data_IF_692496824524
#
_entry.id   IF_692496824524
#
_cell.length_a   1.000
_cell.length_b   1.000
_cell.length_c   1.000
_cell.angle_alpha   90.00
_cell.angle_beta   90.00
_cell.angle_gamma   90.00
#
_symmetry.space_group_name_H-M   'P 1'
#
loop_
_entity.id
_entity.type
_entity.pdbx_description
1 polymer ?
#
# COMPACT_ATOMS: atom_id res chain seq x y z
N UNK A 1 -17.17 6.51 4.27
CA UNK A 1 -16.42 7.68 4.52
C UNK A 1 -16.90 9.01 4.24
N UNK A 2 -16.76 9.81 5.60
CA UNK A 2 -16.89 11.53 5.63
C UNK A 2 -15.79 11.78 4.44
N UNK A 3 -15.99 13.21 3.95
CA UNK A 3 -14.86 13.70 2.73
C UNK A 3 -13.79 14.49 3.83
N UNK A 4 -14.19 14.54 4.96
CA UNK A 4 -13.06 15.53 5.91
C UNK A 4 -11.80 14.03 6.69
N UNK A 5 -12.91 13.18 6.76
CA UNK A 5 -12.27 12.02 7.67
C UNK A 5 -10.72 11.83 7.21
N UNK A 6 -9.85 11.29 8.37
CA UNK A 6 -8.78 11.04 8.05
C UNK A 6 -9.03 9.60 8.35
N UNK A 7 -8.54 8.30 7.74
CA UNK A 7 -8.52 7.22 7.64
C UNK A 7 -7.13 6.67 7.49
N UNK A 8 -7.43 5.03 7.94
CA UNK A 8 -5.98 4.01 7.52
C UNK A 8 -6.27 3.62 5.99
N UNK A 9 -4.98 3.52 5.36
CA UNK A 9 -5.17 2.99 3.79
C UNK A 9 -4.19 1.61 4.25
N UNK A 10 -4.83 0.47 3.50
CA UNK A 10 -3.60 -0.44 4.17
C UNK A 10 -3.01 -0.83 1.91
N UNK A 11 -1.74 -0.84 2.25
CA UNK A 11 -1.25 -0.67 0.72
C UNK A 11 -0.18 -1.98 0.85
N UNK A 12 -0.48 -2.93 -0.66
CA UNK A 12 0.51 -3.57 -0.80
C UNK A 12 1.27 -3.50 -1.32
N UNK A 13 2.72 -4.21 -1.67
CA UNK A 13 3.41 -3.71 -2.35
C UNK A 13 4.07 -3.97 -3.81
N UNK A 14 4.17 -5.71 -3.72
CA UNK A 14 4.63 -6.01 -5.16
C UNK A 14 3.23 -5.87 -5.93
N UNK A 15 3.70 -5.62 -7.38
CA UNK A 15 2.39 -5.20 -8.30
C UNK A 15 1.23 -5.06 -8.03
N UNK A 16 1.67 -3.59 -6.86
CA UNK A 16 0.88 -2.42 -6.13
C UNK A 16 1.21 -0.79 -6.31
N UNK A 17 2.60 -0.93 -5.98
CA UNK A 17 3.50 -0.03 -5.34
C UNK A 17 4.79 0.23 -6.84
N UNK A 18 5.18 -1.31 -6.99
CA UNK A 18 6.01 -1.51 -8.19
C UNK A 18 5.40 -3.13 -8.74
N UNK A 19 6.40 -3.11 -10.32
CA UNK A 19 5.82 -3.75 -11.00
C UNK A 19 6.08 -5.09 -9.93
N UNK A 20 5.61 -6.43 -10.04
CA UNK A 20 5.99 -7.86 -9.52
C UNK A 20 6.98 -8.71 -10.39
N UNK A 21 8.30 -8.36 -9.08
CA UNK A 21 9.65 -8.95 -9.73
C UNK A 21 10.11 -9.40 -7.75
N UNK A 22 9.33 -9.83 -7.62
CA UNK A 22 9.44 -10.72 -5.80
C UNK A 22 10.72 -12.12 -6.40
N UNK A 23 11.79 -11.44 -5.70
CA UNK A 23 12.21 -11.05 -4.17
C UNK A 23 12.83 -9.88 -4.63
N UNK A 24 13.16 -9.20 -5.83
CA UNK A 24 13.54 -8.02 -5.97
C UNK A 24 12.52 -6.98 -5.98
N UNK A 25 13.33 -5.61 -5.91
CA UNK A 25 11.79 -4.42 -5.75
C UNK A 25 11.66 -4.20 -7.74
N UNK A 26 9.99 -4.07 -7.89
CA UNK A 26 9.98 -4.38 -9.15
C UNK A 26 10.29 -2.49 -9.01
N UNK A 27 9.61 -2.03 -10.53
CA UNK A 27 9.76 -1.46 -11.84
C UNK A 27 8.50 0.16 -11.37
N UNK A 28 8.87 1.64 -11.18
CA UNK A 28 8.66 2.19 -10.62
C UNK A 28 6.58 2.27 -11.72
N UNK A 29 5.61 2.55 -11.21
CA UNK A 29 4.12 2.26 -11.63
C UNK A 29 3.40 3.45 -11.86
N UNK A 30 3.77 4.51 -11.29
CA UNK A 30 3.29 5.65 -10.34
C UNK A 30 2.25 6.01 -9.32
N UNK A 31 2.82 5.08 -8.04
CA UNK A 31 2.51 5.03 -6.96
C UNK A 31 2.72 6.29 -5.93
N UNK A 32 3.92 6.73 -6.37
CA UNK A 32 4.59 7.81 -5.53
C UNK A 32 3.80 9.03 -5.47
N UNK A 33 3.47 9.51 -6.12
CA UNK A 33 2.48 10.69 -6.69
C UNK A 33 1.36 10.64 -5.52
N UNK A 34 0.74 9.68 -6.25
CA UNK A 34 -0.70 9.47 -5.44
C UNK A 34 -0.57 9.08 -4.12
N UNK A 35 0.29 8.11 -3.81
CA UNK A 35 0.78 8.15 -2.22
C UNK A 35 1.02 9.11 -0.76
N UNK A 36 1.68 9.99 -1.81
CA UNK A 36 2.40 11.30 -0.98
C UNK A 36 1.05 12.41 -1.30
N UNK A 37 0.18 12.06 -2.09
CA UNK A 37 -1.12 13.03 -2.10
C UNK A 37 -2.06 12.53 -0.88
N UNK A 38 -2.04 11.44 -0.82
CA UNK A 38 -2.67 10.78 0.59
C UNK A 38 -2.21 11.34 1.78
N UNK A 39 -0.71 11.26 2.02
CA UNK A 39 -0.37 11.37 3.62
C UNK A 39 0.01 12.53 3.84
N UNK A 40 -0.47 13.62 2.55
CA UNK A 40 -0.25 15.18 2.43
C UNK A 40 -1.63 15.52 3.23
N UNK A 41 -2.95 14.70 2.66
CA UNK A 41 -4.04 15.17 2.93
C UNK A 41 -4.24 14.48 5.02
N UNK A 42 -3.29 13.63 5.41
CA UNK A 42 -3.23 13.52 6.97
C UNK A 42 -3.78 11.99 6.72
N UNK A 43 -3.81 11.03 5.75
CA UNK A 43 -4.26 9.69 5.78
C UNK A 43 -3.30 9.31 6.33
N UNK A 44 -2.86 7.65 6.81
CA UNK A 44 -2.38 6.99 7.13
C UNK A 44 -1.97 5.47 6.06
N UNK A 45 -1.40 5.58 6.29
CA UNK A 45 -0.36 4.14 5.25
C UNK A 45 -0.61 2.97 6.32
N UNK A 46 -0.67 2.18 6.00
CA UNK A 46 -0.20 0.88 6.85
C UNK A 46 0.51 -0.32 5.45
N UNK A 47 2.00 -0.29 5.45
CA UNK A 47 2.18 -1.21 4.48
C UNK A 47 1.56 -2.69 4.60
N UNK A 48 0.80 -3.61 3.75
CA UNK A 48 0.17 -4.71 4.52
C UNK A 48 0.54 -5.68 3.15
N UNK A 49 1.80 -6.22 3.50
CA UNK A 49 2.44 -7.10 2.21
C UNK A 49 2.87 -8.61 2.95
N UNK A 50 2.89 -9.35 2.23
CA UNK A 50 3.63 -11.08 2.38
C UNK A 50 5.44 -10.74 2.58
N UNK A 51 6.09 -9.74 2.44
CA UNK A 51 7.18 -10.21 2.97
C UNK A 51 7.51 -9.64 4.07
N UNK A 52 8.03 -9.81 4.64
CA UNK A 52 8.57 -10.60 6.12
C UNK A 52 10.43 -10.17 6.07
N UNK A 53 10.43 -10.48 7.78
CA UNK A 53 12.47 -10.25 7.72
C UNK A 53 12.96 -11.93 7.56
N UNK A 54 12.00 -12.65 7.69
CA UNK A 54 12.66 -13.92 7.23
C UNK A 54 12.37 -14.70 6.01
N UNK A 55 12.08 -13.58 4.73
CA UNK A 55 11.79 -14.22 3.92
C UNK A 55 13.16 -14.69 3.12
N UNK A 56 13.24 -15.83 2.52
CA UNK A 56 14.44 -16.13 1.56
C UNK A 56 14.47 -15.10 0.07
N UNK A 57 15.70 -15.30 -0.12
CA UNK A 57 17.43 -15.22 0.23
C UNK A 57 17.45 -14.29 1.23
N UNK A 58 16.54 -13.46 1.82
CA UNK A 58 17.13 -12.04 2.31
C UNK A 58 16.09 -11.60 3.05
N UNK A 59 16.23 -10.55 3.83
CA UNK A 59 14.98 -9.09 4.59
C UNK A 59 14.15 -8.64 3.25
N UNK A 60 13.36 -9.32 3.19
CA UNK A 60 12.65 -8.69 1.77
C UNK A 60 11.43 -7.78 2.11
N UNK A 61 11.30 -7.87 3.19
CA UNK A 61 9.98 -6.58 3.81
C UNK A 61 10.88 -5.40 4.25
N UNK A 62 12.54 -5.07 4.45
CA UNK A 62 13.57 -4.34 5.05
C UNK A 62 13.42 -3.30 3.42
N UNK A 63 13.46 -4.15 2.16
CA UNK A 63 13.86 -3.87 0.92
C UNK A 63 12.36 -3.20 0.64
N UNK A 64 11.13 -3.14 0.82
CA UNK A 64 9.95 -2.84 0.48
C UNK A 64 9.63 -1.28 1.53
N UNK A 65 10.15 -1.17 3.18
CA UNK A 65 10.09 -0.18 3.78
C UNK A 65 11.37 0.80 3.38
N UNK A 66 12.06 0.29 2.60
CA UNK A 66 13.30 1.19 2.54
C UNK A 66 13.11 1.79 1.12
N UNK A 67 11.97 1.24 0.18
CA UNK A 67 11.32 1.89 -1.00
C UNK A 67 10.40 2.74 -0.40
N UNK A 68 9.70 3.07 0.73
CA UNK A 68 8.89 4.49 0.78
C UNK A 68 9.78 5.17 1.70
N UNK A 69 10.63 4.70 2.24
CA UNK A 69 11.63 5.73 2.91
C UNK A 69 12.42 6.66 1.73
N UNK A 70 12.84 5.85 0.70
CA UNK A 70 13.57 6.62 -0.08
C UNK A 70 12.61 7.71 -1.58
N UNK A 71 11.32 7.19 -1.30
CA UNK A 71 10.58 8.34 -1.88
C UNK A 71 9.78 9.34 -0.80
N UNK A 72 10.14 9.39 0.41
CA UNK A 72 9.90 10.15 1.60
C UNK A 72 7.85 9.88 1.44
N UNK A 73 7.69 8.79 1.79
CA UNK A 73 6.27 8.18 2.08
C UNK A 73 6.69 8.02 3.36
N UNK A 74 6.10 8.89 4.21
CA UNK A 74 6.06 7.91 5.86
C UNK A 74 5.24 6.93 5.90
N UNK A 75 5.55 5.78 6.73
CA UNK A 75 4.35 4.49 6.53
C UNK A 75 4.04 4.95 8.61
N UNK A 76 3.09 4.27 8.68
CA UNK A 76 2.14 4.64 9.83
C UNK A 76 2.52 3.56 10.74
N UNK A 77 1.92 2.30 9.88
CA UNK A 77 2.52 1.03 10.51
C UNK A 77 2.68 -0.20 9.27
N UNK A 78 3.67 -1.07 9.51
CA UNK A 78 4.15 -2.22 8.84
C UNK A 78 3.24 -3.70 9.43
N UNK A 79 2.87 -4.28 8.14
CA UNK A 79 2.36 -5.68 8.92
C UNK A 79 1.18 -5.32 10.34
N UNK A 80 1.14 -4.09 10.36
CA UNK A 80 0.09 -4.28 11.90
C UNK A 80 -0.22 -2.93 11.81
N UNK A 81 -1.73 -2.65 12.65
CA UNK A 81 -1.92 -1.46 12.63
C UNK A 81 -1.74 -1.04 13.93
N UNK A 82 -0.90 0.18 14.30
CA UNK A 82 -0.57 -0.23 15.98
C UNK A 82 -1.19 0.78 16.76
N UNK A 83 -2.39 1.33 16.31
CA UNK A 83 -3.65 1.18 17.52
C UNK A 83 -4.26 0.23 17.65
N UNK A 84 -4.69 -0.65 16.62
CA UNK A 84 -5.13 -2.20 17.28
C UNK A 84 -4.21 -2.96 18.24
N UNK A 85 -2.96 -2.75 17.63
CA UNK A 85 -2.07 -3.72 18.79
C UNK A 85 -2.20 -3.03 20.03
N UNK A 86 -1.94 -1.74 20.03
CA UNK A 86 -1.86 -0.66 21.48
C UNK A 86 -3.25 -1.01 22.33
N UNK A 87 -4.36 -0.79 21.45
CA UNK A 87 -5.31 -0.77 22.54
C UNK A 87 -6.33 -2.44 22.64
N UNK A 88 -5.58 -3.50 21.42
CA UNK A 88 -5.83 -4.82 22.36
C UNK A 88 -8.01 -5.02 22.08
N UNK A 89 -8.46 -3.92 21.54
CA UNK A 89 -9.73 -4.28 21.37
C UNK A 89 -10.14 -5.62 20.53
N UNK A 90 -9.13 -5.96 20.01
CA UNK A 90 -9.39 -7.66 19.02
C UNK A 90 -7.56 -7.86 19.06
N UNK A 91 -7.85 -9.31 19.06
CA UNK A 91 -6.86 -9.66 18.63
C UNK A 91 -6.87 -11.14 17.57
N UNK A 92 -7.80 -10.91 16.29
CA UNK A 92 -7.90 -10.88 15.07
C UNK A 92 -6.49 -10.66 14.48
N UNK A 93 -6.21 -11.94 13.65
CA UNK A 93 -4.64 -11.46 12.35
C UNK A 93 -4.92 -10.02 11.89
N UNK A 94 -6.42 -9.72 11.42
CA UNK A 94 -6.96 -8.75 10.40
C UNK A 94 -6.40 -7.59 10.90
N UNK A 95 -5.98 -6.76 10.22
CA UNK A 95 -5.48 -5.66 10.73
C UNK A 95 -6.51 -4.82 10.22
N UNK A 96 -6.99 -3.44 10.74
CA UNK A 96 -7.58 -2.75 10.25
C UNK A 96 -7.77 -1.68 9.47
N UNK A 97 -7.83 -1.31 8.40
CA UNK A 97 -7.83 -0.23 7.44
C UNK A 97 -9.23 0.00 7.07
N UNK A 98 -9.71 1.43 7.01
CA UNK A 98 -10.76 1.67 6.07
C UNK A 98 -10.81 1.51 4.73
N UNK A 99 -9.68 1.57 4.07
CA UNK A 99 -9.59 0.92 2.39
C UNK A 99 -7.98 0.58 1.86
N UNK A 100 -8.50 -0.83 1.52
CA UNK A 100 -7.00 -1.79 0.66
C UNK A 100 -6.56 -1.14 -0.10
N UNK A 101 -5.57 -0.83 -0.48
CA UNK A 101 -5.42 -0.51 -2.13
C UNK A 101 -4.33 -2.02 -2.36
N UNK A 102 -4.64 -3.06 -3.66
CA UNK A 102 -3.66 -4.41 -3.17
C UNK A 102 -4.24 -4.52 -4.56
N UNK A 103 -3.10 -5.85 -5.41
CA UNK A 103 -3.69 -5.81 -7.14
C UNK A 103 -4.22 -7.03 -7.16
N UNK A 104 -4.45 -8.01 -5.89
CA UNK A 104 -5.12 -9.24 -5.47
C UNK A 104 -6.80 -8.69 -5.35
N UNK A 105 -7.18 -7.51 -5.30
CA UNK A 105 -8.26 -7.47 -4.53
C UNK A 105 -9.50 -7.31 -5.76
N UNK A 106 -10.68 -7.78 -5.67
CA UNK A 106 -11.55 -8.01 -6.55
C UNK A 106 -12.24 -6.65 -7.15
N UNK A 107 -11.49 -5.90 -8.06
CA UNK A 107 -11.79 -4.61 -8.56
C UNK A 107 -10.75 -3.69 -7.88
N UNK A 108 -10.03 -3.98 -7.85
CA UNK A 108 -8.61 -3.38 -8.14
C UNK A 108 -7.99 -2.93 -9.54
N UNK A 109 -8.18 -1.65 -10.38
CA UNK A 109 -7.89 -0.98 -11.46
C UNK A 109 -6.79 -2.10 -11.97
N UNK A 110 -6.32 -2.48 -13.13
CA UNK A 110 -5.25 -2.93 -13.19
C UNK A 110 -4.85 -2.53 -14.84
N UNK A 111 -3.42 -2.53 -15.16
CA UNK A 111 -2.61 -2.63 -16.38
C UNK A 111 -2.40 -4.02 -16.83
N UNK A 112 -2.66 -4.57 -17.76
CA UNK A 112 -2.52 -5.67 -18.40
C UNK A 112 -1.03 -5.37 -19.46
N UNK A 113 -0.53 -5.69 -19.64
CA UNK A 113 0.65 -6.07 -20.80
C UNK A 113 1.69 -7.28 -21.10
N UNK A 114 2.19 -7.31 -22.38
CA UNK A 114 2.95 -8.24 -22.43
C UNK A 114 4.00 -8.68 -21.90
N UNK A 115 4.93 -7.88 -21.05
CA UNK A 115 6.26 -7.59 -20.39
C UNK A 115 5.82 -7.99 -18.98
N UNK A 116 5.36 -7.32 -17.70
CA UNK A 116 5.34 -7.68 -16.76
C UNK A 116 3.27 -8.24 -16.08
N UNK A 117 4.07 -8.82 -15.02
CA UNK A 117 2.44 -9.70 -14.89
C UNK A 117 1.14 -8.20 -14.19
N UNK A 118 0.10 -8.05 -14.70
CA UNK A 118 -0.83 -7.31 -13.96
C UNK A 118 -0.21 -6.15 -12.63
N UNK A 119 -0.71 -4.87 -12.81
CA UNK A 119 -0.39 -4.22 -11.71
C UNK A 119 -1.28 -2.80 -11.90
N UNK A 120 -1.03 -2.10 -10.59
CA UNK A 120 -2.43 -1.14 -10.62
C UNK A 120 -2.19 -0.26 -11.50
N UNK A 121 -3.47 0.33 -12.24
CA UNK A 121 -3.49 1.08 -12.82
C UNK A 121 -4.23 2.66 -12.00
N UNK A 122 -2.58 3.39 -11.19
CA UNK A 122 -2.67 4.55 -10.26
C UNK A 122 -3.21 5.65 -10.91
N UNK A 123 -3.68 5.58 -12.50
CA UNK A 123 -4.32 6.76 -13.16
C UNK A 123 -5.69 6.48 -12.53
N UNK A 124 -6.47 5.30 -12.71
CA UNK A 124 -7.36 4.72 -12.23
C UNK A 124 -8.00 4.67 -10.87
N UNK A 125 -6.84 4.77 -10.19
CA UNK A 125 -6.70 4.68 -8.78
C UNK A 125 -6.61 6.01 -8.04
N UNK A 126 -6.32 7.09 -8.73
CA UNK A 126 -6.20 8.75 -8.40
C UNK A 126 -7.75 8.88 -8.69
N UNK A 127 -8.32 8.78 -9.42
CA UNK A 127 -9.34 9.31 -10.38
C UNK A 127 -9.80 8.72 -8.56
N UNK A 128 -10.40 7.44 -8.47
CA UNK A 128 -11.74 6.70 -7.49
C UNK A 128 -10.72 7.44 -6.11
N UNK A 129 -10.08 8.40 -5.71
CA UNK A 129 -9.22 8.44 -4.23
C UNK A 129 -10.11 9.90 -4.24
N UNK A 130 -10.17 10.61 -5.62
CA UNK A 130 -10.42 12.56 -5.91
C UNK A 130 -12.02 12.11 -5.79
N UNK A 131 -12.76 10.80 -6.18
CA UNK A 131 -14.35 10.70 -6.27
C UNK A 131 -14.67 10.52 -4.52
N UNK A 132 -13.69 9.50 -4.16
CA UNK A 132 -14.21 9.81 -2.75
C UNK A 132 -13.44 10.35 -1.91
N UNK A 133 -13.21 11.71 -2.36
CA UNK A 133 -12.45 12.99 -1.49
C UNK A 133 -11.62 12.88 -0.51
N UNK A 134 -10.59 11.67 -1.26
CA UNK A 134 -9.65 11.47 -0.10
C UNK A 134 -8.07 11.84 -0.63
N UNK A 135 -8.67 13.04 -1.66
CA UNK A 135 -7.50 13.65 -2.54
C UNK A 135 -8.14 14.85 -2.79
#
# INVERSE_FOLDING_TARGET
MNRNEKIVIAIDFDGTCVTQEYPRVGKDIGAVPVLKKLVEKGHRLMLWTMRSERTMPSDTLKDAVKWFADNNIPLWGINENPEQKATGWTNSNKQYANLFIDDAALGCPLIYNEHDRPYVDWKVVEQQLTNMGLI
#
